data_IF_145962322139
#
_entry.id   IF_145962322139
#
_cell.length_a   1.000
_cell.length_b   1.000
_cell.length_c   1.000
_cell.angle_alpha   90.00
_cell.angle_beta   90.00
_cell.angle_gamma   90.00
#
_symmetry.space_group_name_H-M   'P 1'
#
loop_
_entity.id
_entity.type
_entity.pdbx_description
1 polymer ?
#
# COMPACT_ATOMS: atom_id res chain seq x y z
N UNK A 1 -19.31 19.45 17.57
CA UNK A 1 -18.99 18.46 16.88
C UNK A 1 -19.06 17.11 18.17
N UNK A 2 -20.02 15.96 17.17
CA UNK A 2 -19.73 14.95 18.24
C UNK A 2 -18.82 13.91 18.13
N UNK A 3 -19.04 13.17 18.85
CA UNK A 3 -17.68 12.07 19.27
C UNK A 3 -17.40 11.33 18.19
N UNK A 4 -18.97 10.58 17.08
CA UNK A 4 -18.86 10.00 15.97
C UNK A 4 -17.68 10.58 14.79
N UNK A 5 -18.26 12.20 14.68
CA UNK A 5 -17.32 13.30 14.06
C UNK A 5 -16.17 13.11 13.77
N UNK A 6 -15.79 13.20 15.52
CA UNK A 6 -14.14 13.37 15.99
C UNK A 6 -13.23 12.11 15.42
N UNK A 7 -14.40 10.92 16.13
CA UNK A 7 -13.37 9.65 15.19
C UNK A 7 -13.85 9.15 14.07
N UNK A 8 -14.60 9.84 13.69
CA UNK A 8 -14.51 9.79 11.72
C UNK A 8 -12.86 10.48 11.42
N UNK A 9 -12.61 11.89 11.81
CA UNK A 9 -11.63 12.55 11.37
C UNK A 9 -10.11 11.95 11.71
N UNK A 10 -10.28 11.22 12.91
CA UNK A 10 -8.73 10.92 13.23
C UNK A 10 -9.06 9.33 12.54
N UNK A 11 -9.64 8.19 12.12
CA UNK A 11 -9.99 7.09 11.15
C UNK A 11 -9.11 7.54 10.04
N UNK A 12 -9.59 9.11 9.34
CA UNK A 12 -9.23 9.73 7.74
C UNK A 12 -7.83 9.51 8.02
N UNK A 13 -7.10 10.33 9.30
CA UNK A 13 -5.56 10.48 9.29
C UNK A 13 -5.10 9.14 9.48
N UNK A 14 -5.69 8.18 10.11
CA UNK A 14 -4.69 7.20 10.15
C UNK A 14 -5.45 6.25 8.99
N UNK A 15 -5.72 6.42 8.22
CA UNK A 15 -6.22 6.00 6.79
C UNK A 15 -5.06 6.30 5.24
N UNK A 16 -4.89 7.62 5.56
CA UNK A 16 -4.07 8.19 5.15
C UNK A 16 -2.78 7.96 5.02
N UNK A 17 -2.71 7.56 6.56
CA UNK A 17 -1.20 7.04 6.84
C UNK A 17 -0.71 5.45 6.23
N UNK A 18 -1.72 4.59 6.66
CA UNK A 18 -1.72 3.61 6.03
C UNK A 18 -1.65 3.25 4.46
N UNK A 19 -2.12 4.50 3.54
CA UNK A 19 -1.92 4.74 2.27
C UNK A 19 -0.50 4.45 1.63
N UNK A 20 0.04 5.51 2.12
CA UNK A 20 1.32 5.91 2.35
C UNK A 20 2.47 4.60 2.75
N UNK A 21 1.90 3.78 3.92
CA UNK A 21 2.81 2.88 4.06
C UNK A 21 2.37 1.77 3.22
N UNK A 22 1.95 1.65 2.44
CA UNK A 22 1.18 0.98 0.93
C UNK A 22 1.87 1.48 0.29
N UNK A 23 1.82 2.64 -0.12
CA UNK A 23 2.92 2.76 -1.15
C UNK A 23 4.71 2.67 -1.33
N UNK A 24 5.25 2.75 0.21
CA UNK A 24 6.40 2.47 0.62
C UNK A 24 6.57 1.64 0.28
N UNK A 25 5.90 0.54 0.81
CA UNK A 25 6.29 -1.06 0.39
C UNK A 25 5.79 -1.65 -1.11
N UNK A 26 4.89 -0.95 -1.52
CA UNK A 26 4.66 -1.64 -3.33
C UNK A 26 6.00 -1.07 -3.91
N UNK A 27 6.88 0.21 -3.75
CA UNK A 27 7.50 0.93 -4.24
C UNK A 27 9.00 -0.15 -3.87
N UNK A 28 9.24 -0.92 -2.70
CA UNK A 28 10.40 -1.37 -2.39
C UNK A 28 10.40 -2.77 -2.95
N UNK A 29 8.82 -3.32 -3.18
CA UNK A 29 8.92 -4.52 -3.95
C UNK A 29 9.16 -4.20 -5.42
N UNK A 30 8.80 -3.44 -5.59
CA UNK A 30 8.97 -2.89 -7.14
C UNK A 30 10.08 -2.91 -7.45
N UNK A 31 11.16 -1.96 -6.20
CA UNK A 31 12.65 -2.25 -6.78
C UNK A 31 13.61 -3.17 -6.56
N UNK A 32 13.06 -4.37 -5.87
CA UNK A 32 13.72 -5.17 -5.61
C UNK A 32 13.39 -6.31 -6.99
N UNK A 33 12.12 -6.31 -7.41
CA UNK A 33 11.58 -6.84 -9.10
C UNK A 33 12.97 -5.86 -10.10
N UNK A 34 13.35 -4.89 -9.71
CA UNK A 34 14.03 -4.17 -10.74
C UNK A 34 15.26 -4.90 -10.75
N UNK A 35 16.08 -4.91 -8.96
CA UNK A 35 17.37 -5.18 -9.29
C UNK A 35 16.68 -7.22 -9.65
N UNK A 36 16.40 -7.82 -9.41
CA UNK A 36 16.07 -8.59 -10.32
C UNK A 36 16.43 -9.12 -12.04
N UNK A 37 15.46 -8.12 -11.96
CA UNK A 37 15.67 -8.06 -13.80
C UNK A 37 17.33 -7.49 -14.46
N UNK A 38 17.63 -7.00 -13.78
CA UNK A 38 19.43 -6.23 -13.74
C UNK A 38 20.33 -7.45 -13.32
N UNK A 39 19.48 -8.32 -12.45
CA UNK A 39 20.33 -9.73 -12.41
C UNK A 39 20.27 -10.94 -13.56
N UNK A 40 19.19 -10.67 -14.34
CA UNK A 40 18.65 -11.44 -15.10
C UNK A 40 19.93 -10.79 -16.75
N UNK A 41 19.39 -9.80 -16.71
CA UNK A 41 20.48 -8.86 -17.85
C UNK A 41 21.47 -8.93 -17.90
N UNK A 42 22.53 -8.89 -16.72
CA UNK A 42 24.00 -8.98 -15.96
C UNK A 42 23.96 -10.49 -16.89
N UNK A 43 23.33 -11.75 -16.20
CA UNK A 43 23.56 -13.03 -16.39
C UNK A 43 23.41 -13.26 -18.06
N UNK A 44 22.25 -12.48 -18.98
CA UNK A 44 22.55 -12.75 -20.34
C UNK A 44 23.67 -12.51 -20.89
N UNK A 45 24.10 -11.26 -20.70
CA UNK A 45 25.14 -10.39 -21.52
C UNK A 45 26.55 -11.27 -20.83
N UNK A 46 26.30 -12.20 -19.86
CA UNK A 46 27.66 -12.63 -19.30
C UNK A 46 27.28 -14.17 -20.45
N UNK A 47 26.27 -14.60 -20.61
CA UNK A 47 26.44 -16.13 -21.42
C UNK A 47 26.30 -15.36 -22.93
N UNK A 48 25.98 -14.48 -23.68
CA UNK A 48 26.12 -14.02 -24.87
C UNK A 48 27.73 -13.85 -25.06
N UNK A 49 28.24 -13.49 -24.11
CA UNK A 49 30.16 -13.22 -24.51
C UNK A 49 30.52 -14.27 -24.27
N UNK A 50 30.24 -15.61 -24.13
CA UNK A 50 30.63 -17.01 -24.19
C UNK A 50 30.51 -17.24 -25.52
N UNK A 51 29.09 -16.96 -26.40
CA UNK A 51 29.18 -17.23 -27.75
C UNK A 51 30.43 -17.63 -28.56
N UNK A 52 30.77 -18.56 -29.48
CA UNK A 52 31.69 -18.34 -30.27
C UNK A 52 31.51 -17.51 -31.32
N UNK A 53 30.84 -17.21 -31.51
CA UNK A 53 30.98 -15.72 -32.55
C UNK A 53 31.11 -13.84 -32.25
N UNK A 54 31.41 -14.34 -30.61
CA UNK A 54 31.19 -13.18 -30.06
C UNK A 54 32.44 -12.33 -29.88
N UNK A 55 33.18 -11.24 -30.18
CA UNK A 55 34.14 -10.75 -30.00
C UNK A 55 35.38 -11.09 -28.94
N UNK A 56 34.51 -11.19 -27.75
CA UNK A 56 35.45 -11.65 -26.41
C UNK A 56 35.41 -13.65 -25.78
N UNK A 57 34.75 -14.48 -27.19
CA UNK A 57 35.05 -15.34 -27.10
C UNK A 57 36.17 -16.00 -26.55
N UNK A 58 36.33 -16.89 -25.36
CA UNK A 58 37.29 -17.26 -24.31
C UNK A 58 37.76 -16.71 -23.84
N UNK A 59 38.01 -15.01 -23.47
CA UNK A 59 38.46 -14.22 -22.50
C UNK A 59 37.78 -14.01 -21.15
N UNK A 60 38.42 -14.70 -19.82
CA UNK A 60 38.36 -15.11 -18.84
C UNK A 60 37.23 -15.71 -18.71
N UNK A 61 37.04 -16.85 -19.04
CA UNK A 61 36.06 -17.23 -18.52
C UNK A 61 35.93 -17.93 -17.16
N UNK A 62 37.04 -18.01 -16.46
CA UNK A 62 37.11 -18.10 -14.98
C UNK A 62 36.02 -17.14 -14.60
N UNK A 63 36.47 -16.06 -15.01
CA UNK A 63 35.86 -14.44 -14.24
C UNK A 63 34.36 -14.54 -14.69
N UNK A 64 34.26 -15.12 -15.51
CA UNK A 64 32.85 -15.17 -16.14
C UNK A 64 31.65 -16.06 -15.32
N UNK A 65 32.29 -17.42 -14.67
CA UNK A 65 31.79 -18.80 -13.71
C UNK A 65 31.88 -18.14 -12.55
N UNK A 66 32.51 -17.14 -12.10
CA UNK A 66 32.73 -16.64 -10.98
C UNK A 66 31.52 -15.30 -10.53
N UNK A 67 31.35 -14.61 -11.97
CA UNK A 67 30.35 -13.48 -12.27
C UNK A 67 28.88 -14.30 -11.76
N UNK A 68 28.79 -15.46 -12.52
CA UNK A 68 27.55 -16.08 -12.44
C UNK A 68 26.90 -16.69 -11.48
N UNK A 69 27.93 -17.50 -10.64
CA UNK A 69 27.65 -17.98 -9.30
C UNK A 69 27.36 -16.84 -8.28
N UNK A 70 28.15 -15.62 -8.62
CA UNK A 70 27.98 -14.48 -7.24
C UNK A 70 26.56 -14.28 -8.11
N UNK A 71 25.93 -13.93 -9.08
CA UNK A 71 24.80 -13.32 -9.53
C UNK A 71 23.59 -14.75 -8.95
N UNK A 72 23.93 -15.41 -9.16
CA UNK A 72 22.86 -16.28 -8.57
C UNK A 72 23.30 -16.68 -6.77
N UNK A 73 23.75 -16.39 -6.38
CA UNK A 73 23.42 -15.83 -4.81
C UNK A 73 22.68 -14.52 -4.88
N UNK A 74 23.07 -13.60 -5.34
CA UNK A 74 22.20 -12.66 -5.26
C UNK A 74 20.45 -12.52 -5.82
N UNK A 75 20.39 -13.39 -7.11
CA UNK A 75 18.84 -14.18 -7.18
C UNK A 75 18.29 -14.57 -6.59
N UNK A 76 18.82 -15.59 -5.48
CA UNK A 76 18.13 -16.23 -4.37
C UNK A 76 17.80 -15.25 -2.98
N UNK A 77 18.97 -14.20 -2.80
CA UNK A 77 18.97 -13.17 -1.76
C UNK A 77 17.60 -12.64 -1.75
N UNK A 78 17.65 -11.84 -3.38
CA UNK A 78 16.54 -11.16 -3.74
C UNK A 78 14.97 -11.65 -4.06
N UNK A 79 15.14 -12.88 -4.48
CA UNK A 79 13.87 -13.92 -4.14
C UNK A 79 13.32 -13.96 -3.00
N UNK A 80 14.11 -13.97 -1.96
CA UNK A 80 13.52 -14.14 -0.45
C UNK A 80 13.40 -12.98 0.09
N UNK A 81 13.76 -11.69 -0.13
CA UNK A 81 13.67 -10.31 0.10
C UNK A 81 11.92 -9.96 -0.63
N UNK A 82 12.10 -10.27 -1.65
CA UNK A 82 10.48 -9.76 -2.37
C UNK A 82 9.40 -10.58 -2.25
N UNK A 83 9.81 -12.37 -1.58
CA UNK A 83 8.81 -12.74 -0.88
C UNK A 83 8.58 -12.66 0.63
N UNK A 84 9.50 -12.08 1.34
CA UNK A 84 9.12 -11.06 2.56
C UNK A 84 8.20 -9.65 2.18
N UNK A 85 8.84 -9.21 1.19
CA UNK A 85 8.02 -7.65 0.75
C UNK A 85 6.69 -7.96 0.21
N UNK A 86 6.31 -8.97 -0.09
CA UNK A 86 4.91 -9.47 -0.75
C UNK A 86 3.93 -10.00 0.64
N UNK A 87 4.38 -10.33 1.65
CA UNK A 87 3.73 -10.95 2.49
C UNK A 87 3.63 -9.62 3.28
N UNK A 88 4.77 -8.29 3.49
CA UNK A 88 4.44 -7.44 4.52
C UNK A 88 3.62 -6.48 3.52
N UNK A 89 3.63 -6.28 2.40
CA UNK A 89 2.77 -5.66 1.42
C UNK A 89 1.06 -6.39 1.40
N UNK A 90 1.08 -7.72 2.09
CA UNK A 90 -0.55 -7.83 2.16
C UNK A 90 -0.82 -7.44 3.71
N UNK A 91 0.34 -8.06 4.81
CA UNK A 91 -0.07 -7.65 5.83
C UNK A 91 -0.38 -5.63 5.77
N UNK A 92 -0.16 -4.96 4.78
CA UNK A 92 -0.56 -3.51 5.36
C UNK A 92 -2.14 -3.05 4.63
N UNK A 93 -2.11 -3.97 3.58
CA UNK A 93 -3.39 -3.79 3.07
C UNK A 93 -4.58 -4.39 3.19
N UNK A 94 -4.39 -5.39 4.67
CA UNK A 94 -5.18 -5.99 5.56
C UNK A 94 -5.71 -4.54 6.35
N UNK A 95 -4.71 -4.54 6.90
CA UNK A 95 -4.70 -3.24 7.89
C UNK A 95 -5.55 -2.13 7.59
N UNK A 96 -4.86 -1.76 6.11
CA UNK A 96 -5.97 -0.42 5.45
C UNK A 96 -7.19 -0.79 5.40
N UNK A 97 -7.23 -2.51 4.94
CA UNK A 97 -8.98 -2.44 4.35
C UNK A 97 -9.73 -2.49 5.71
N UNK A 98 -9.23 -3.10 7.13
CA UNK A 98 -9.62 -2.99 8.58
C UNK A 98 -10.25 -2.01 8.77
N UNK A 99 -9.02 -0.23 8.86
CA UNK A 99 -9.24 0.71 9.02
C UNK A 99 -10.15 1.63 8.08
N UNK A 100 -10.29 1.46 6.72
CA UNK A 100 -11.49 1.60 5.94
C UNK A 100 -13.07 0.79 5.77
N UNK A 101 -12.84 0.00 6.56
CA UNK A 101 -14.17 0.06 7.36
C UNK A 101 -14.86 0.51 8.28
N UNK A 102 -13.91 0.29 9.53
CA UNK A 102 -14.09 1.23 10.50
C UNK A 102 -14.45 2.20 10.40
N UNK A 103 -13.90 3.40 9.19
CA UNK A 103 -13.87 4.41 8.48
C UNK A 103 -15.11 4.78 8.21
N UNK A 104 -16.13 3.99 7.36
CA UNK A 104 -17.50 3.50 6.91
C UNK A 104 -18.06 3.72 7.86
N UNK A 105 -17.85 2.95 9.04
CA UNK A 105 -19.19 3.15 9.94
C UNK A 105 -19.25 4.02 11.13
N UNK A 106 -17.83 4.53 10.67
CA UNK A 106 -17.84 5.87 12.03
C UNK A 106 -18.44 7.50 10.80
N UNK A 107 -18.42 7.15 9.78
CA UNK A 107 -19.17 8.32 8.88
C UNK A 107 -20.15 8.08 8.82
N UNK A 108 -21.51 6.44 8.72
CA UNK A 108 -22.28 6.66 9.00
C UNK A 108 -23.31 6.75 10.22
N UNK A 109 -22.52 6.39 11.22
CA UNK A 109 -22.48 6.90 12.79
C UNK A 109 -22.66 8.28 12.85
N UNK A 110 -21.85 9.15 12.64
CA UNK A 110 -21.69 10.59 12.22
C UNK A 110 -22.71 11.19 11.11
N UNK A 111 -23.13 10.64 10.21
CA UNK A 111 -24.34 11.03 9.25
C UNK A 111 -25.75 11.10 10.30
N UNK A 112 -26.17 10.26 10.59
CA UNK A 112 -26.90 9.74 11.80
C UNK A 112 -27.27 10.84 12.54
N UNK A 113 -25.93 11.19 13.52
CA UNK A 113 -26.09 12.01 14.80
C UNK A 113 -26.59 13.31 14.23
N UNK A 114 -25.64 13.56 12.70
CA UNK A 114 -26.67 15.40 12.29
C UNK A 114 -28.06 15.07 11.70
N UNK A 115 -28.30 13.76 11.08
CA UNK A 115 -29.82 14.19 10.77
C UNK A 115 -30.56 13.72 11.82
N UNK A 116 -30.03 13.14 13.32
CA UNK A 116 -30.88 13.36 14.43
C UNK A 116 -30.95 14.53 14.75
N UNK A 117 -29.86 15.30 15.07
CA UNK A 117 -29.89 16.41 15.61
C UNK A 117 -30.25 17.76 14.72
N UNK A 118 -30.75 17.61 13.70
CA UNK A 118 -31.45 18.17 12.31
C UNK A 118 -33.30 17.87 12.48
N UNK A 119 -33.50 16.75 12.70
CA UNK A 119 -34.54 16.49 12.63
C UNK A 119 -35.37 16.70 14.41
N UNK A 120 -34.86 16.95 15.45
CA UNK A 120 -34.83 17.71 16.93
C UNK A 120 -34.82 19.31 16.85
N UNK A 121 -34.16 19.86 15.85
CA UNK A 121 -34.46 21.04 15.71
C UNK A 121 -35.88 21.61 14.64
N UNK A 122 -35.75 20.93 13.94
CA UNK A 122 -37.04 21.06 12.99
C UNK A 122 -38.29 20.95 13.69
N UNK A 123 -38.49 19.69 15.04
CA UNK A 123 -39.57 19.71 15.80
C UNK A 123 -39.46 20.75 16.60
N UNK A 124 -38.70 21.26 17.07
CA UNK A 124 -38.87 22.04 18.19
C UNK A 124 -38.82 23.45 17.69
N UNK A 125 -38.51 23.70 16.54
CA UNK A 125 -39.61 24.79 15.61
C UNK A 125 -40.29 24.95 15.19
N UNK A 126 -40.85 23.41 14.95
CA UNK A 126 -42.78 23.14 14.52
C UNK A 126 -43.51 23.41 15.64
N UNK A 127 -43.04 23.06 17.08
CA UNK A 127 -43.67 23.41 18.14
C UNK A 127 -43.73 24.53 18.59
N UNK A 128 -42.43 25.19 18.80
CA UNK A 128 -42.93 26.49 18.76
C UNK A 128 -43.74 27.40 18.17
N UNK A 129 -43.24 27.25 16.40
CA UNK A 129 -44.97 27.64 16.00
C UNK A 129 -46.36 27.44 16.41
N UNK A 130 -46.53 26.07 16.57
CA UNK A 130 -48.05 25.68 17.05
C UNK A 130 -48.65 26.44 18.03
N UNK A 131 -47.21 26.83 19.16
CA UNK A 131 -47.29 27.28 20.96
C UNK A 131 -47.55 29.10 20.46
N UNK A 132 -47.00 29.70 19.36
CA UNK A 132 -47.47 30.69 19.05
C UNK A 132 -48.77 31.12 17.97
N UNK A 133 -49.00 30.48 17.49
CA UNK A 133 -50.43 29.88 16.59
C UNK A 133 -51.53 30.05 18.00
N UNK A 134 -51.23 29.37 18.97
CA UNK A 134 -52.11 29.09 19.71
C UNK A 134 -52.44 30.00 21.31
N UNK A 135 -51.68 31.19 21.14
CA UNK A 135 -51.82 31.93 21.87
C UNK A 135 -52.14 33.02 21.19
#
# INVERSE_FOLDING_TARGET
MSDAARKKKRLERVLKVQAQKRQIEEWALAQLKQKHDEIDRSDREILDSLDPEHRLHGLFVEAKVKSLRRNDVERRRNEEEQKLGEARLAEVRLQEKGIERRMKAASREAASDVEAAALESHVESFLARLANSLG
#
